data_IF_274723886929
#
_entry.id   IF_274723886929
#
_cell.length_a   1.000
_cell.length_b   1.000
_cell.length_c   1.000
_cell.angle_alpha   90.00
_cell.angle_beta   90.00
_cell.angle_gamma   90.00
#
_symmetry.space_group_name_H-M   'P 1'
#
loop_
_entity.id
_entity.type
_entity.pdbx_description
1 polymer ?
#
# COMPACT_ATOMS: atom_id res chain seq x y z
N UNK A 1 30.28 -73.71 -25.99
CA UNK A 1 29.35 -72.86 -25.71
C UNK A 1 28.73 -71.77 -24.53
N UNK A 2 29.21 -70.52 -25.06
CA UNK A 2 29.22 -69.80 -24.21
C UNK A 2 28.35 -68.13 -24.60
N UNK A 3 26.98 -68.29 -23.80
CA UNK A 3 26.30 -67.89 -24.17
C UNK A 3 26.94 -66.28 -23.22
N UNK A 4 26.77 -64.96 -23.64
CA UNK A 4 27.26 -63.47 -23.75
C UNK A 4 25.32 -63.06 -23.71
N UNK A 5 24.84 -62.78 -22.43
CA UNK A 5 24.08 -61.66 -21.83
C UNK A 5 23.96 -60.13 -21.77
N UNK A 6 23.97 -59.39 -22.99
CA UNK A 6 24.17 -58.11 -22.57
C UNK A 6 22.60 -57.34 -22.29
N UNK A 7 23.75 -56.90 -21.06
CA UNK A 7 22.13 -56.36 -19.92
C UNK A 7 22.76 -54.79 -20.42
N UNK A 8 21.30 -54.24 -21.20
CA UNK A 8 21.14 -53.10 -21.40
C UNK A 8 20.59 -52.01 -20.24
N UNK A 9 21.61 -51.24 -19.59
CA UNK A 9 21.23 -50.17 -18.87
C UNK A 9 20.63 -49.21 -19.27
N UNK A 10 19.41 -49.11 -19.23
CA UNK A 10 18.15 -47.88 -19.52
C UNK A 10 18.79 -46.94 -18.13
N UNK A 11 19.80 -45.92 -18.58
CA UNK A 11 19.27 -44.24 -17.92
C UNK A 11 18.47 -43.69 -17.90
N UNK A 12 17.67 -43.71 -17.07
CA UNK A 12 16.45 -43.29 -16.83
C UNK A 12 17.09 -41.63 -16.05
N UNK A 13 17.18 -40.46 -17.20
CA UNK A 13 17.42 -39.16 -16.69
C UNK A 13 16.52 -38.80 -16.04
N UNK A 14 16.39 -39.14 -14.75
CA UNK A 14 15.73 -38.19 -13.91
C UNK A 14 15.71 -36.49 -14.57
N UNK A 15 14.76 -35.85 -14.82
CA UNK A 15 14.60 -34.62 -15.06
C UNK A 15 14.38 -34.36 -13.66
N UNK A 16 15.42 -33.35 -12.92
CA UNK A 16 15.34 -32.55 -11.85
C UNK A 16 14.67 -31.44 -11.92
N UNK A 17 13.24 -31.42 -11.77
CA UNK A 17 12.57 -30.58 -11.73
C UNK A 17 13.24 -29.27 -10.70
N UNK A 18 13.80 -27.89 -10.91
CA UNK A 18 14.17 -26.91 -10.19
C UNK A 18 13.10 -26.48 -9.70
N UNK A 19 12.96 -26.68 -8.41
CA UNK A 19 11.57 -26.41 -8.04
C UNK A 19 12.39 -24.25 -8.03
N UNK A 20 11.75 -23.88 -8.89
CA UNK A 20 11.09 -22.02 -8.73
C UNK A 20 11.53 -21.85 -7.52
N UNK A 21 12.19 -21.51 -6.52
CA UNK A 21 11.98 -20.37 -5.49
C UNK A 21 10.75 -20.14 -5.25
N UNK A 22 9.97 -19.99 -4.62
CA UNK A 22 8.62 -18.92 -5.17
C UNK A 22 9.05 -17.31 -4.79
N UNK A 23 9.68 -16.51 -5.71
CA UNK A 23 9.81 -15.46 -5.79
C UNK A 23 8.92 -14.54 -4.57
N UNK A 24 9.53 -14.05 -4.02
CA UNK A 24 9.10 -13.09 -2.84
C UNK A 24 8.36 -12.14 -3.57
N UNK A 25 7.25 -12.41 -3.19
CA UNK A 25 5.91 -11.28 -4.30
C UNK A 25 6.02 -9.86 -3.52
N UNK A 26 6.65 -9.79 -2.39
CA UNK A 26 6.60 -8.88 -1.25
C UNK A 26 7.80 -7.66 -2.07
N UNK A 27 8.82 -8.02 -2.94
CA UNK A 27 9.90 -7.24 -3.41
C UNK A 27 9.63 -6.63 -4.96
N UNK A 28 8.22 -7.42 -5.44
CA UNK A 28 8.35 -6.69 -6.91
C UNK A 28 7.96 -5.17 -6.45
N UNK A 29 8.81 -4.42 -7.61
CA UNK A 29 8.55 -3.12 -7.74
C UNK A 29 6.91 -2.82 -7.97
N UNK A 30 6.13 -2.59 -7.27
CA UNK A 30 4.55 -1.57 -8.13
C UNK A 30 4.34 -0.93 -8.69
N UNK A 31 4.18 -0.91 -10.15
CA UNK A 31 4.15 0.01 -10.85
C UNK A 31 2.46 0.74 -10.71
N UNK A 32 2.50 2.22 -10.69
CA UNK A 32 0.80 2.79 -10.56
C UNK A 32 -0.08 2.66 -11.99
N UNK A 33 -1.24 2.28 -11.63
CA UNK A 33 -2.56 2.01 -12.63
C UNK A 33 -2.14 3.84 -13.66
N UNK A 34 -2.55 3.69 -14.20
CA UNK A 34 -3.00 4.84 -15.41
C UNK A 34 -4.10 5.73 -13.99
N UNK A 35 -4.29 6.80 -14.43
CA UNK A 35 -5.05 7.47 -13.36
C UNK A 35 -6.17 7.18 -13.57
N UNK A 36 -7.12 6.94 -14.50
CA UNK A 36 -8.39 6.63 -15.14
C UNK A 36 -8.78 5.36 -14.26
N UNK A 37 -7.90 4.20 -13.94
CA UNK A 37 -8.18 3.22 -13.65
C UNK A 37 -8.48 2.88 -12.03
N UNK A 38 -9.73 3.02 -12.06
CA UNK A 38 -10.86 3.32 -10.53
C UNK A 38 -10.53 1.85 -9.73
N UNK A 39 -10.70 0.52 -10.22
CA UNK A 39 -10.16 -0.43 -9.49
C UNK A 39 -9.08 -1.19 -10.01
N UNK A 40 -8.14 -0.95 -10.24
CA UNK A 40 -6.48 -1.00 -10.93
C UNK A 40 -6.05 -0.15 -10.02
N UNK A 41 -6.11 0.96 -9.15
CA UNK A 41 -5.92 1.67 -8.37
C UNK A 41 -6.19 0.74 -6.91
N UNK A 42 -7.28 0.84 -7.12
CA UNK A 42 -7.35 -0.31 -5.13
C UNK A 42 -6.79 -1.32 -5.43
N UNK A 43 -6.54 -1.98 -5.98
CA UNK A 43 -5.91 -3.31 -5.91
C UNK A 43 -4.37 -2.67 -5.81
N UNK A 44 -3.84 -1.28 -6.34
CA UNK A 44 -2.37 -1.37 -6.48
C UNK A 44 -2.17 -0.63 -4.68
N UNK A 45 -3.33 0.46 -4.53
CA UNK A 45 -3.23 0.78 -2.85
C UNK A 45 -3.23 -0.22 -1.98
N UNK A 46 -3.99 -1.28 -2.20
CA UNK A 46 -4.15 -2.70 -1.05
C UNK A 46 -2.34 -3.51 -1.36
N UNK A 47 -1.80 -3.90 -2.53
CA UNK A 47 -0.55 -4.25 -2.43
C UNK A 47 0.61 -3.39 -1.98
N UNK A 48 0.54 -1.74 -2.12
CA UNK A 48 1.69 -1.32 -1.57
C UNK A 48 1.48 -0.97 0.03
N UNK A 49 -0.14 -1.23 0.65
CA UNK A 49 -0.01 -1.54 2.21
C UNK A 49 0.27 -2.54 2.86
N UNK A 50 0.37 -3.85 1.98
CA UNK A 50 0.87 -4.52 2.19
C UNK A 50 2.50 -4.99 2.77
N UNK A 51 3.01 -4.49 1.48
CA UNK A 51 4.24 -4.61 1.20
C UNK A 51 4.93 -3.73 2.54
N UNK A 52 4.45 -2.37 2.97
CA UNK A 52 4.75 -1.42 4.03
C UNK A 52 4.23 -1.79 4.98
N UNK A 53 3.33 -2.74 5.37
CA UNK A 53 2.75 -2.76 6.80
C UNK A 53 3.66 -3.00 8.23
N UNK A 54 5.00 -3.60 7.90
CA UNK A 54 6.34 -3.49 9.12
C UNK A 54 5.46 -4.41 10.13
N UNK A 55 5.57 -3.75 11.80
CA UNK A 55 4.98 -4.51 12.56
C UNK A 55 3.81 -4.28 12.77
N UNK A 56 2.51 -3.67 12.15
CA UNK A 56 1.38 -3.40 12.22
C UNK A 56 0.97 -4.84 12.64
N UNK A 57 -0.07 -4.46 13.43
CA UNK A 57 -0.73 -6.50 13.84
C UNK A 57 -2.63 -6.04 13.40
N UNK A 58 -2.95 -5.03 13.29
CA UNK A 58 -4.23 -4.82 12.66
C UNK A 58 -4.16 -4.91 11.20
N UNK A 59 -5.25 -5.23 10.31
CA UNK A 59 -5.72 -4.66 8.75
C UNK A 59 -5.66 -3.20 8.84
N UNK A 60 -4.71 -2.62 7.19
CA UNK A 60 -4.90 -1.41 7.73
C UNK A 60 -5.95 -0.88 7.10
N UNK A 61 -6.33 0.15 7.49
CA UNK A 61 -7.66 1.18 6.89
C UNK A 61 -7.05 2.01 5.80
N UNK A 62 -7.76 2.28 4.70
CA UNK A 62 -7.57 2.25 3.41
C UNK A 62 -8.47 3.64 3.26
N UNK A 63 -7.47 5.07 2.60
CA UNK A 63 -8.38 6.21 2.42
C UNK A 63 -8.05 6.04 0.73
N UNK A 64 -8.95 5.79 0.33
CA UNK A 64 -9.05 6.05 -1.43
C UNK A 64 -9.67 7.11 -2.00
N UNK A 65 -9.32 8.05 -2.55
CA UNK A 65 -10.25 9.16 -4.03
C UNK A 65 -9.90 8.53 -5.23
N UNK A 66 -11.87 8.69 -5.42
CA UNK A 66 -11.32 8.15 -7.26
C UNK A 66 -10.51 9.35 -8.01
N UNK A 67 -10.62 8.90 -9.02
CA UNK A 67 -10.00 9.67 -9.79
C UNK A 67 -10.85 11.18 -10.37
N UNK A 68 -10.43 11.98 -10.64
CA UNK A 68 -10.89 13.61 -10.65
C UNK A 68 -11.31 13.64 -11.89
N UNK A 69 -11.39 12.95 -12.42
CA UNK A 69 -11.99 12.85 -13.88
C UNK A 69 -13.78 12.44 -13.85
N UNK A 70 -13.95 11.52 -12.50
CA UNK A 70 -14.87 10.87 -12.09
C UNK A 70 -16.24 12.06 -12.01
N UNK A 71 -17.14 12.00 -12.58
CA UNK A 71 -18.60 13.13 -12.41
C UNK A 71 -18.81 12.90 -11.01
N UNK A 72 -18.78 11.69 -10.22
CA UNK A 72 -19.26 12.17 -8.53
C UNK A 72 -18.07 12.65 -7.47
N UNK A 73 -16.98 12.88 -7.73
CA UNK A 73 -15.40 13.19 -7.30
C UNK A 73 -15.64 13.81 -6.19
N UNK A 74 -16.06 15.01 -6.38
CA UNK A 74 -16.63 16.07 -5.49
C UNK A 74 -17.38 14.94 -4.00
N UNK A 75 -18.80 14.67 -4.61
CA UNK A 75 -19.10 14.09 -3.11
C UNK A 75 -18.62 13.20 -2.39
N UNK A 76 -17.63 12.19 -3.55
CA UNK A 76 -16.87 11.27 -2.89
C UNK A 76 -15.43 11.34 -2.02
N UNK A 77 -15.47 12.71 -2.59
CA UNK A 77 -14.10 13.35 -2.01
C UNK A 77 -14.36 14.08 -0.43
N UNK A 78 -15.62 14.34 -0.09
CA UNK A 78 -15.84 14.89 1.15
C UNK A 78 -16.62 13.89 2.12
N UNK A 79 -17.77 12.60 1.60
CA UNK A 79 -17.66 11.58 2.26
C UNK A 79 -16.01 10.76 3.22
N UNK A 80 -15.24 10.99 1.77
CA UNK A 80 -14.00 10.33 2.34
C UNK A 80 -13.09 11.46 3.39
N UNK A 81 -12.97 13.00 3.10
CA UNK A 81 -12.91 13.74 4.27
C UNK A 81 -13.62 13.50 5.79
N UNK A 82 -14.96 13.32 5.92
CA UNK A 82 -15.68 13.28 6.94
C UNK A 82 -15.40 11.69 7.54
N UNK A 83 -15.18 10.79 6.42
CA UNK A 83 -14.67 9.01 7.58
C UNK A 83 -13.03 9.75 8.01
N UNK A 84 -12.41 10.18 7.71
CA UNK A 84 -10.87 10.53 8.20
C UNK A 84 -11.08 11.15 9.26
N UNK A 85 -11.75 12.37 8.67
CA UNK A 85 -11.91 13.48 10.19
C UNK A 85 -12.19 12.60 11.10
N UNK A 86 -13.77 11.89 11.01
CA UNK A 86 -14.09 11.18 12.31
C UNK A 86 -13.49 9.97 12.83
N UNK A 87 -12.60 9.26 11.91
CA UNK A 87 -12.00 8.22 12.94
C UNK A 87 -10.32 9.45 13.21
N UNK A 88 -10.20 10.34 13.20
CA UNK A 88 -9.02 10.41 13.67
C UNK A 88 -9.39 11.58 15.14
N UNK A 89 -10.91 11.85 15.11
CA UNK A 89 -11.47 12.64 16.17
C UNK A 89 -11.96 11.62 17.32
N UNK A 90 -12.29 10.51 17.02
CA UNK A 90 -12.32 9.38 18.04
C UNK A 90 -10.51 8.64 18.26
N UNK A 91 -9.91 8.75 17.69
CA UNK A 91 -8.47 8.18 18.64
C UNK A 91 -8.21 7.12 16.99
N UNK A 92 -6.93 7.05 16.82
CA UNK A 92 -6.27 6.02 16.56
C UNK A 92 -5.55 4.76 17.50
N UNK A 93 -5.49 3.90 17.82
CA UNK A 93 -4.57 3.18 18.70
C UNK A 93 -3.54 2.67 17.77
N UNK A 94 -2.29 2.44 18.84
CA UNK A 94 -0.91 1.56 18.13
C UNK A 94 -1.48 0.27 17.48
N UNK A 95 -0.25 0.33 17.09
CA UNK A 95 -0.25 -1.19 16.15
C UNK A 95 -1.69 -1.06 14.28
N UNK A 96 -2.16 0.42 14.58
CA UNK A 96 -2.96 0.24 13.25
C UNK A 96 -1.94 1.22 12.08
N UNK A 97 -2.80 0.67 11.20
CA UNK A 97 -2.00 1.58 9.87
C UNK A 97 -2.99 2.36 9.25
N UNK A 98 -2.75 3.92 8.84
CA UNK A 98 -3.30 4.34 7.88
C UNK A 98 -2.85 4.44 6.84
N UNK A 99 -3.43 3.96 5.50
CA UNK A 99 -3.06 4.26 3.98
C UNK A 99 -4.12 5.08 3.40
N UNK A 100 -3.66 5.90 3.17
CA UNK A 100 -3.69 7.67 2.42
C UNK A 100 -3.30 7.37 0.57
N UNK A 101 -4.13 7.22 -0.23
CA UNK A 101 -3.75 7.11 -1.86
C UNK A 101 -4.67 7.07 -2.54
N UNK A 102 -4.22 7.99 -3.58
CA UNK A 102 -5.08 8.28 -5.18
C UNK A 102 -4.22 8.25 -6.29
N UNK A 103 -4.93 8.25 -7.40
CA UNK A 103 -3.81 9.66 -8.09
C UNK A 103 -4.25 11.03 -8.34
N UNK A 104 -5.14 11.34 -7.81
CA UNK A 104 -5.76 13.09 -7.51
C UNK A 104 -4.92 12.99 -6.13
N UNK A 105 -3.52 12.89 -6.35
CA UNK A 105 -2.45 13.16 -5.12
C UNK A 105 -2.18 14.68 -3.98
N UNK A 106 -3.03 15.59 -5.04
CA UNK A 106 -3.06 16.69 -4.27
C UNK A 106 -4.30 16.89 -3.30
N UNK A 107 -5.19 16.28 -4.08
CA UNK A 107 -6.62 15.76 -3.32
C UNK A 107 -6.34 15.62 -1.82
N UNK A 108 -5.65 14.27 -2.07
CA UNK A 108 -5.37 13.56 -0.69
C UNK A 108 -4.51 13.78 0.53
N UNK A 109 -3.79 15.02 -0.09
CA UNK A 109 -2.71 15.89 0.53
C UNK A 109 -3.61 16.70 1.46
N UNK A 110 -4.44 17.12 0.24
CA UNK A 110 -5.64 18.26 1.26
C UNK A 110 -6.72 17.11 2.45
N UNK A 111 -7.15 16.37 1.67
CA UNK A 111 -8.05 15.40 3.08
C UNK A 111 -7.15 14.75 3.97
N UNK A 112 -6.06 14.45 4.00
CA UNK A 112 -4.94 14.51 5.14
C UNK A 112 -4.97 15.60 5.91
N UNK A 113 -4.50 16.81 5.13
CA UNK A 113 -4.61 18.21 6.15
C UNK A 113 -5.96 18.35 6.84
N UNK A 114 -6.98 18.34 6.11
CA UNK A 114 -8.63 18.23 7.07
C UNK A 114 -8.72 17.26 7.78
N UNK A 115 -7.77 16.05 7.90
CA UNK A 115 -8.45 15.12 8.99
C UNK A 115 -7.42 15.03 9.87
N UNK A 116 -6.24 15.55 9.88
CA UNK A 116 -5.20 15.81 10.92
C UNK A 116 -5.29 17.13 11.70
N UNK A 117 -6.02 18.16 10.94
CA UNK A 117 -6.57 19.21 11.97
C UNK A 117 -6.71 18.56 13.59
N UNK A 118 -6.22 19.62 13.86
CA UNK A 118 -6.46 19.57 15.79
C UNK A 118 -5.89 18.26 16.27
N UNK A 119 -5.19 17.21 15.61
CA UNK A 119 -4.39 16.30 16.47
C UNK A 119 -3.37 16.26 17.54
N UNK A 120 -2.86 16.23 18.58
CA UNK A 120 -2.36 16.67 19.29
C UNK A 120 -0.94 15.58 19.45
N UNK A 121 0.20 16.95 19.12
CA UNK A 121 1.52 16.27 18.93
C UNK A 121 1.58 15.07 20.14
N UNK A 122 2.69 14.14 19.32
CA UNK A 122 2.79 12.77 19.60
C UNK A 122 1.43 12.12 20.26
N UNK A 123 0.70 12.32 19.63
CA UNK A 123 -0.88 11.13 20.21
C UNK A 123 -0.91 10.00 19.41
N UNK A 124 -0.06 9.78 18.18
CA UNK A 124 -0.24 8.94 17.51
C UNK A 124 0.93 7.30 17.52
N UNK A 125 1.84 7.99 18.33
CA UNK A 125 3.09 7.02 18.39
C UNK A 125 2.38 5.32 18.77
N UNK A 126 3.06 4.89 18.20
CA UNK A 126 2.84 3.17 17.40
C UNK A 126 1.55 3.03 16.29
N UNK A 127 1.45 4.49 16.14
CA UNK A 127 0.68 4.29 14.48
C UNK A 127 1.17 4.34 13.43
N UNK A 128 1.04 3.72 12.21
CA UNK A 128 1.81 3.25 10.87
C UNK A 128 1.20 4.69 9.80
N UNK A 129 1.28 5.70 9.33
CA UNK A 129 0.69 6.46 7.94
C UNK A 129 1.53 5.82 6.66
N UNK A 130 0.97 5.91 5.81
CA UNK A 130 1.31 5.28 4.35
C UNK A 130 0.82 6.58 3.77
N UNK A 131 1.61 6.95 2.89
CA UNK A 131 0.98 8.17 1.93
C UNK A 131 1.59 7.22 0.42
N UNK A 132 0.31 7.46 -0.37
CA UNK A 132 0.89 7.34 -1.57
C UNK A 132 0.87 8.29 -2.94
N UNK A 133 1.70 8.77 -3.26
CA UNK A 133 0.73 9.81 -4.37
C UNK A 133 1.99 10.40 -5.05
N UNK A 134 2.28 11.60 -5.38
CA UNK A 134 3.07 12.37 -6.34
C UNK A 134 4.65 12.85 -5.55
N UNK A 135 5.67 12.46 -5.49
CA UNK A 135 7.11 13.30 -5.07
C UNK A 135 6.60 14.81 -4.08
N UNK A 136 6.07 15.82 -5.49
CA UNK A 136 5.80 17.04 -4.70
C UNK A 136 4.58 17.29 -3.43
N UNK A 137 4.04 16.15 -3.51
CA UNK A 137 3.19 16.70 -2.03
C UNK A 137 3.60 15.49 -0.79
N UNK A 138 4.88 14.93 -0.87
CA UNK A 138 5.57 14.17 -0.01
C UNK A 138 5.98 15.58 1.51
N UNK A 139 6.81 16.02 0.93
CA UNK A 139 6.94 17.30 1.55
C UNK A 139 6.08 17.76 2.90
N UNK A 140 4.52 18.29 2.07
CA UNK A 140 3.45 18.38 2.46
C UNK A 140 3.22 17.98 3.48
N UNK A 141 2.42 16.42 3.35
CA UNK A 141 2.06 15.44 4.01
C UNK A 141 2.76 14.84 5.43
N UNK A 142 4.17 15.19 5.13
CA UNK A 142 5.40 14.53 6.02
C UNK A 142 5.12 15.39 7.10
N UNK A 143 5.29 16.73 6.85
CA UNK A 143 4.57 18.31 7.80
C UNK A 143 3.54 18.46 8.62
N UNK A 144 2.44 17.56 8.32
CA UNK A 144 1.16 17.14 8.58
C UNK A 144 1.27 15.94 9.85
N UNK A 145 1.85 15.28 9.14
CA UNK A 145 1.89 13.89 10.19
C UNK A 145 3.09 13.53 11.08
N UNK A 146 3.97 14.24 10.62
CA UNK A 146 5.37 13.73 11.81
C UNK A 146 4.79 14.23 12.99
N UNK A 147 4.52 15.63 13.17
CA UNK A 147 3.99 15.76 14.45
C UNK A 147 3.00 15.38 15.56
N UNK A 148 2.62 14.49 15.07
CA UNK A 148 1.28 13.31 15.82
C UNK A 148 2.40 12.69 16.87
N UNK A 149 3.68 11.98 15.87
CA UNK A 149 4.45 11.37 16.63
C UNK A 149 4.10 9.71 15.56
N UNK A 150 3.19 9.45 14.84
CA UNK A 150 3.22 8.89 13.89
C UNK A 150 4.14 8.43 13.02
N UNK A 151 4.52 7.17 12.92
CA UNK A 151 5.47 6.70 11.86
C UNK A 151 4.95 6.80 10.48
N UNK A 152 5.69 7.85 9.57
CA UNK A 152 5.51 8.48 8.24
C UNK A 152 6.17 7.76 7.34
N UNK A 153 5.54 7.19 6.20
CA UNK A 153 5.85 6.26 5.17
C UNK A 153 5.76 7.00 4.02
N UNK A 154 6.64 7.25 2.68
CA UNK A 154 5.44 7.98 1.48
C UNK A 154 6.26 6.75 0.59
N UNK A 155 5.52 6.63 -0.21
CA UNK A 155 5.79 6.17 -1.59
C UNK A 155 5.21 6.26 -2.86
N UNK A 156 5.74 6.64 -3.31
CA UNK A 156 5.98 7.70 -5.19
C UNK A 156 5.04 6.19 -6.21
N UNK A 157 3.60 6.94 -6.41
CA UNK A 157 3.09 6.30 -7.38
C UNK A 157 3.89 6.91 -8.94
N UNK A 158 4.39 5.67 -9.37
CA UNK A 158 5.28 6.19 -10.54
C UNK A 158 4.91 4.36 -11.34
#
# INVERSE_FOLDING_TARGET
AMLIASFALAFTACKKEEAVAPVDEAQQALVAPAKDDDAAWRKYLQAVAVQNMGNTSNSPFLYYLAPESDPEFQGKYERQVESATNAMARGVQPGNMLVFGSSASAKMADLIDAAFKGIQPDSMKGVRVLFIGEAGDNARVQSIVQPTGAEYIFVEAK
#
